data_IF_778427605670
#
_entry.id   IF_778427605670
#
_cell.length_a   1.000
_cell.length_b   1.000
_cell.length_c   1.000
_cell.angle_alpha   90.00
_cell.angle_beta   90.00
_cell.angle_gamma   90.00
#
_symmetry.space_group_name_H-M   'P 1'
#
loop_
_entity.id
_entity.type
_entity.pdbx_description
1 polymer ?
#
# COMPACT_ATOMS: atom_id res chain seq x y z
N UNK A 1 -32.82 4.00 -29.00
CA UNK A 1 -31.47 3.59 -29.41
C UNK A 1 -31.45 2.21 -29.79
N UNK A 2 -31.69 1.35 -30.81
CA UNK A 2 -31.71 -0.27 -30.83
C UNK A 2 -30.57 -0.89 -29.90
N UNK A 3 -30.58 -1.38 -29.35
CA UNK A 3 -30.13 -2.73 -28.60
C UNK A 3 -28.42 -3.06 -28.67
N UNK A 4 -28.49 -3.02 -30.33
CA UNK A 4 -27.32 -3.50 -31.10
C UNK A 4 -26.38 -2.05 -31.07
N UNK A 5 -26.85 -0.77 -31.11
CA UNK A 5 -26.07 0.59 -31.46
C UNK A 5 -25.14 0.82 -30.16
N UNK A 6 -26.07 -0.10 -28.65
CA UNK A 6 -25.58 0.20 -27.24
C UNK A 6 -24.56 -0.72 -26.97
N UNK A 7 -24.53 -1.64 -27.93
CA UNK A 7 -23.85 -3.01 -27.44
C UNK A 7 -22.49 -2.80 -28.49
N UNK A 8 -22.46 -1.82 -29.78
CA UNK A 8 -21.59 -1.61 -30.26
C UNK A 8 -20.78 -0.93 -29.27
N UNK A 9 -21.26 0.38 -29.13
CA UNK A 9 -20.43 1.09 -28.68
C UNK A 9 -19.82 0.86 -27.43
N UNK A 10 -20.46 -0.07 -26.72
CA UNK A 10 -19.50 -0.98 -25.44
C UNK A 10 -18.25 -1.07 -25.59
N UNK A 11 -18.43 -2.18 -26.74
CA UNK A 11 -17.00 -2.66 -27.57
C UNK A 11 -16.27 -1.67 -28.05
N UNK A 12 -16.59 -0.78 -28.64
CA UNK A 12 -15.39 0.58 -28.63
C UNK A 12 -14.85 0.83 -27.96
N UNK A 13 -15.48 1.36 -26.77
CA UNK A 13 -15.30 1.65 -25.22
C UNK A 13 -14.31 0.12 -24.50
N UNK A 14 -14.19 -0.96 -24.71
CA UNK A 14 -13.69 -1.37 -24.21
C UNK A 14 -12.01 -1.84 -24.75
N UNK A 15 -12.48 -1.97 -26.24
CA UNK A 15 -11.30 -1.64 -27.16
C UNK A 15 -10.02 -0.41 -26.87
N UNK A 16 -11.01 0.54 -26.94
CA UNK A 16 -10.21 2.03 -26.14
C UNK A 16 -9.39 2.04 -25.33
N UNK A 17 -9.86 1.47 -24.26
CA UNK A 17 -9.44 1.55 -23.27
C UNK A 17 -8.29 0.44 -22.92
N UNK A 18 -8.68 -0.74 -23.62
CA UNK A 18 -7.31 -1.90 -23.25
C UNK A 18 -6.39 -1.14 -24.20
N UNK A 19 -6.39 -0.77 -25.71
CA UNK A 19 -5.44 0.18 -26.31
C UNK A 19 -4.53 0.99 -25.41
N UNK A 20 -5.24 2.08 -24.24
CA UNK A 20 -4.79 2.86 -24.08
C UNK A 20 -3.93 2.35 -22.68
N UNK A 21 -4.22 0.58 -22.15
CA UNK A 21 -3.46 0.52 -21.03
C UNK A 21 -2.12 -0.44 -21.84
N UNK A 22 -2.57 -1.09 -22.66
CA UNK A 22 -1.14 -1.44 -23.14
C UNK A 22 0.05 -0.30 -23.58
N UNK A 23 -0.32 0.69 -24.01
CA UNK A 23 0.60 1.62 -24.65
C UNK A 23 0.98 2.53 -23.53
N UNK A 24 0.32 2.32 -21.82
CA UNK A 24 0.81 3.30 -21.33
C UNK A 24 1.73 2.31 -19.82
N UNK A 25 1.34 0.89 -20.78
CA UNK A 25 2.12 -0.59 -20.00
C UNK A 25 3.56 -0.40 -20.66
N UNK A 26 3.69 -0.95 -21.98
CA UNK A 26 4.63 -0.74 -22.48
C UNK A 26 5.92 0.51 -22.64
N UNK A 27 5.10 1.82 -21.93
CA UNK A 27 5.81 3.05 -21.65
C UNK A 27 6.40 2.59 -20.39
N UNK A 28 6.21 2.41 -19.63
CA UNK A 28 6.78 1.90 -18.47
C UNK A 28 7.34 0.84 -18.15
N UNK A 29 7.38 -0.09 -19.01
CA UNK A 29 8.89 -1.27 -19.31
C UNK A 29 9.93 -0.80 -19.92
N UNK A 30 9.42 0.18 -20.97
CA UNK A 30 10.69 1.09 -21.38
C UNK A 30 11.22 1.53 -21.05
N UNK A 31 10.71 2.74 -19.47
CA UNK A 31 11.16 3.60 -18.66
C UNK A 31 12.08 2.47 -18.08
N UNK A 32 11.59 0.84 -17.21
CA UNK A 32 12.35 0.35 -16.64
C UNK A 32 13.21 -0.39 -17.09
N UNK A 33 13.94 -0.78 -18.86
CA UNK A 33 14.80 -0.95 -19.48
C UNK A 33 15.80 0.36 -19.75
N UNK A 34 15.34 1.42 -19.96
CA UNK A 34 16.33 2.54 -19.62
C UNK A 34 17.50 2.56 -18.27
N UNK A 35 16.94 1.91 -16.90
CA UNK A 35 17.65 1.74 -15.62
C UNK A 35 18.21 0.46 -15.74
N UNK A 36 17.77 -0.35 -16.12
CA UNK A 36 18.26 -1.31 -15.06
C UNK A 36 19.40 -1.79 -16.26
N UNK A 37 20.24 -2.24 -15.06
CA UNK A 37 21.95 -2.45 -15.16
C UNK A 37 22.30 -4.22 -15.55
N UNK A 38 21.08 -4.81 -15.04
CA UNK A 38 21.37 -6.67 -15.04
C UNK A 38 20.93 -6.65 -16.92
N UNK A 39 21.89 -7.28 -17.88
CA UNK A 39 21.72 -6.92 -19.05
C UNK A 39 20.25 -8.87 -18.87
N UNK A 40 20.31 -9.59 -17.74
CA UNK A 40 19.11 -10.31 -18.28
C UNK A 40 18.16 -9.65 -17.96
N UNK A 41 17.85 -9.14 -16.95
CA UNK A 41 16.40 -7.87 -16.68
C UNK A 41 15.88 -7.29 -17.93
N UNK A 42 17.31 -6.82 -18.03
CA UNK A 42 16.71 -5.44 -18.93
C UNK A 42 16.54 -6.57 -20.34
N UNK A 43 16.82 -7.75 -20.64
CA UNK A 43 16.49 -8.15 -21.81
C UNK A 43 15.03 -8.85 -21.87
N UNK A 44 14.83 -9.07 -20.56
CA UNK A 44 13.22 -9.55 -20.38
C UNK A 44 12.56 -8.59 -20.39
N UNK A 45 12.60 -7.31 -19.97
CA UNK A 45 12.13 -6.43 -20.30
C UNK A 45 11.87 -5.42 -21.19
N UNK A 46 12.43 -5.82 -21.94
CA UNK A 46 12.57 -5.33 -23.61
C UNK A 46 11.69 -6.03 -24.30
N UNK A 47 11.66 -7.53 -24.02
CA UNK A 47 11.07 -8.57 -24.58
C UNK A 47 9.48 -8.35 -24.08
N UNK A 48 8.97 -7.75 -22.84
CA UNK A 48 7.43 -7.36 -22.60
C UNK A 48 7.31 -6.22 -22.90
N UNK A 49 7.96 -4.68 -23.46
CA UNK A 49 7.79 -3.91 -23.89
C UNK A 49 7.26 -4.26 -25.76
N UNK A 50 8.13 -5.05 -26.16
CA UNK A 50 7.84 -5.33 -27.58
C UNK A 50 6.63 -6.23 -27.52
N UNK A 51 6.49 -6.90 -26.24
CA UNK A 51 4.81 -7.87 -26.28
C UNK A 51 3.82 -6.57 -26.06
N UNK A 52 3.84 -5.35 -25.25
CA UNK A 52 2.75 -4.65 -25.02
C UNK A 52 2.82 -3.76 -26.50
N UNK A 53 3.58 -3.52 -26.82
CA UNK A 53 3.52 -2.42 -27.80
C UNK A 53 2.77 -3.61 -29.60
N UNK A 54 3.28 -4.73 -29.23
CA UNK A 54 2.04 -5.89 -30.10
C UNK A 54 0.64 -5.59 -29.88
N UNK A 55 0.51 -5.82 -29.35
CA UNK A 55 -1.06 -5.87 -27.83
C UNK A 55 -1.31 -4.42 -28.65
N UNK A 56 -1.10 -3.15 -28.37
CA UNK A 56 -1.49 -1.99 -28.67
C UNK A 56 -1.40 -1.73 -30.13
N UNK A 57 -0.81 -2.34 -31.15
CA UNK A 57 -0.89 -2.63 -32.13
C UNK A 57 -2.09 -2.98 -33.32
N UNK A 58 -1.98 -4.18 -32.20
CA UNK A 58 -3.45 -5.31 -32.84
C UNK A 58 -5.02 -4.49 -32.25
N UNK A 59 -4.90 -4.15 -30.93
CA UNK A 59 -5.73 -3.12 -30.52
C UNK A 59 -6.36 -1.83 -31.42
N UNK A 60 -5.05 -1.01 -31.86
CA UNK A 60 -5.24 0.29 -33.06
C UNK A 60 -5.90 -0.45 -33.82
N UNK A 61 -5.41 -1.27 -34.44
CA UNK A 61 -5.81 -1.88 -36.22
C UNK A 61 -7.51 -2.32 -35.73
N UNK A 62 -8.01 -2.88 -34.52
CA UNK A 62 -9.34 -3.32 -34.09
C UNK A 62 -10.21 -1.96 -34.52
N UNK A 63 -9.64 -1.09 -33.69
CA UNK A 63 -10.01 0.55 -33.75
C UNK A 63 -10.82 0.75 -35.20
N UNK A 64 -9.59 0.50 -36.45
CA UNK A 64 -9.75 1.15 -37.50
C UNK A 64 -10.40 0.06 -37.87
N UNK A 65 -10.46 -0.88 -38.30
CA UNK A 65 -11.63 -2.10 -38.18
C UNK A 65 -13.18 -1.26 -37.90
N UNK A 66 -13.05 -0.62 -37.11
CA UNK A 66 -14.24 -0.34 -36.02
C UNK A 66 -15.15 0.53 -36.75
N UNK A 67 -13.78 1.59 -37.51
CA UNK A 67 -13.89 2.85 -38.08
C UNK A 67 -14.29 3.80 -37.38
N UNK A 68 -13.24 3.59 -35.68
CA UNK A 68 -12.80 4.79 -35.11
C UNK A 68 -11.40 5.22 -34.53
N UNK A 69 -11.46 6.37 -34.41
CA UNK A 69 -9.84 7.03 -34.49
C UNK A 69 -9.50 6.64 -33.46
N UNK A 70 -7.53 6.32 -33.08
CA UNK A 70 -7.02 6.12 -32.15
C UNK A 70 -7.31 6.98 -30.89
N UNK A 71 -7.23 6.69 -29.62
CA UNK A 71 -7.76 7.85 -28.62
C UNK A 71 -6.22 8.74 -28.48
N UNK A 72 -6.00 9.45 -28.14
CA UNK A 72 -4.87 10.47 -28.16
C UNK A 72 -5.04 10.39 -26.44
N UNK A 73 -3.56 9.95 -26.11
CA UNK A 73 -3.44 9.76 -24.34
C UNK A 73 -2.92 10.68 -23.85
N UNK A 74 -3.41 12.14 -23.00
CA UNK A 74 -2.88 13.19 -22.88
C UNK A 74 -2.16 13.04 -21.34
N UNK A 75 -1.10 14.16 -21.63
CA UNK A 75 -0.28 14.02 -20.69
C UNK A 75 -0.85 14.48 -19.10
N UNK A 76 -1.53 13.61 -18.57
CA UNK A 76 -2.10 14.19 -17.12
C UNK A 76 -1.27 14.51 -15.84
N UNK A 77 -1.67 15.39 -15.28
CA UNK A 77 -0.88 15.63 -13.76
C UNK A 77 -1.02 14.26 -12.99
N UNK A 78 -1.87 13.35 -12.75
CA UNK A 78 -1.63 12.44 -12.57
C UNK A 78 -0.55 11.28 -13.21
N UNK A 79 0.11 11.38 -14.48
CA UNK A 79 0.65 10.23 -14.68
C UNK A 79 2.37 10.95 -14.73
N UNK A 80 2.21 11.82 -14.87
CA UNK A 80 3.33 13.12 -14.41
C UNK A 80 3.86 12.30 -12.74
N UNK A 81 2.78 12.63 -11.90
CA UNK A 81 3.09 12.34 -10.85
C UNK A 81 3.45 10.41 -10.58
N UNK A 82 2.75 9.37 -11.17
CA UNK A 82 2.92 8.14 -11.36
C UNK A 82 4.36 7.89 -12.07
N UNK A 83 4.59 8.70 -13.20
CA UNK A 83 6.29 8.46 -13.58
C UNK A 83 7.22 9.22 -12.57
N UNK A 84 7.04 9.98 -12.37
CA UNK A 84 7.38 10.35 -10.77
C UNK A 84 8.01 9.69 -9.60
N UNK A 85 6.92 9.10 -9.00
CA UNK A 85 6.53 8.17 -8.13
C UNK A 85 7.97 6.65 -8.75
N UNK A 86 7.47 6.36 -9.83
CA UNK A 86 8.56 5.48 -10.37
C UNK A 86 9.77 5.81 -10.33
N UNK A 87 9.91 6.87 -10.51
CA UNK A 87 11.88 7.37 -10.30
C UNK A 87 12.18 7.42 -9.12
N UNK A 88 11.17 7.68 -7.97
CA UNK A 88 11.70 7.71 -7.18
C UNK A 88 12.08 6.53 -6.09
N UNK A 89 11.03 5.53 -6.23
CA UNK A 89 10.74 4.18 -5.53
C UNK A 89 11.60 2.91 -5.85
N UNK A 90 12.36 3.69 -7.13
CA UNK A 90 13.28 2.60 -7.76
C UNK A 90 12.90 0.98 -8.20
N UNK A 91 13.62 0.22 -8.87
CA UNK A 91 13.08 -0.82 -10.03
C UNK A 91 12.61 -1.80 -9.39
N UNK A 92 13.23 -2.30 -8.51
CA UNK A 92 12.55 -3.15 -7.91
C UNK A 92 10.75 -2.77 -7.19
N UNK A 93 10.58 -1.66 -6.78
CA UNK A 93 9.41 -1.66 -6.31
C UNK A 93 8.32 -1.09 -7.47
N UNK A 94 8.83 -0.59 -8.77
CA UNK A 94 8.47 -0.55 -9.94
C UNK A 94 8.43 -2.25 -10.73
N UNK A 95 9.21 -2.87 -10.44
CA UNK A 95 9.02 -4.28 -11.23
C UNK A 95 7.77 -4.86 -10.00
N UNK A 96 7.43 -4.71 -9.22
CA UNK A 96 6.54 -5.25 -8.51
C UNK A 96 5.10 -4.48 -8.52
N UNK A 97 4.66 -3.85 -8.52
CA UNK A 97 3.73 -2.76 -9.09
C UNK A 97 3.20 -3.26 -10.77
N UNK A 98 4.49 -3.37 -11.78
CA UNK A 98 3.59 -3.63 -12.89
C UNK A 98 3.22 -5.65 -12.81
N UNK A 99 3.92 -6.19 -11.88
CA UNK A 99 3.35 -7.61 -11.52
C UNK A 99 1.99 -7.53 -11.07
N UNK A 100 2.01 -6.89 -10.27
CA UNK A 100 0.25 -6.65 -9.30
C UNK A 100 -0.85 -6.00 -10.80
N UNK A 101 -0.20 -5.07 -11.77
CA UNK A 101 -0.93 -4.32 -13.22
C UNK A 101 -1.03 -5.55 -13.75
N UNK A 102 -0.28 -6.82 -13.88
CA UNK A 102 -0.49 -7.36 -14.66
C UNK A 102 -1.47 -8.44 -13.99
N UNK A 103 -1.85 -8.78 -13.23
CA UNK A 103 -2.51 -9.60 -12.73
C UNK A 103 -4.11 -9.03 -12.45
N UNK A 104 -4.16 -7.92 -12.43
CA UNK A 104 -5.17 -6.90 -12.89
C UNK A 104 -6.02 -6.80 -14.23
N UNK A 105 -4.54 -6.68 -14.85
CA UNK A 105 -5.29 -6.59 -16.63
C UNK A 105 -5.67 -8.03 -17.39
N UNK A 106 -5.44 -9.21 -16.64
CA UNK A 106 -5.80 -10.52 -16.54
C UNK A 106 -7.13 -10.54 -16.30
N UNK A 107 -7.36 -10.26 -15.18
CA UNK A 107 -9.02 -10.30 -14.30
C UNK A 107 -9.77 -9.61 -15.18
N UNK A 108 -9.28 -8.20 -15.69
CA UNK A 108 -10.06 -7.46 -16.53
C UNK A 108 -10.31 -8.08 -17.60
N UNK A 109 -9.48 -8.85 -18.88
CA UNK A 109 -10.07 -9.59 -19.84
C UNK A 109 -11.13 -9.91 -19.39
N UNK A 110 -10.69 -10.90 -18.76
CA UNK A 110 -11.14 -12.38 -18.27
C UNK A 110 -12.97 -11.57 -18.22
N UNK A 111 -13.07 -10.70 -17.43
CA UNK A 111 -14.26 -9.62 -16.88
C UNK A 111 -14.98 -9.14 -18.73
N UNK A 112 -14.10 -8.05 -19.04
CA UNK A 112 -14.60 -8.09 -20.85
C UNK A 112 -15.40 -9.49 -21.51
N UNK A 113 -14.56 -10.31 -21.52
CA UNK A 113 -14.77 -11.54 -22.23
C UNK A 113 -16.37 -11.92 -22.51
N UNK A 114 -17.12 -11.46 -21.10
CA UNK A 114 -18.40 -11.93 -20.95
C UNK A 114 -19.26 -10.75 -21.57
N UNK A 115 -18.67 -9.51 -21.25
CA UNK A 115 -19.71 -8.26 -22.27
C UNK A 115 -19.21 -7.93 -23.49
N UNK A 116 -18.75 -8.48 -24.03
CA UNK A 116 -18.40 -8.13 -25.19
C UNK A 116 -19.83 -9.10 -26.41
N UNK A 117 -19.84 -8.64 -26.89
CA UNK A 117 -20.90 -8.80 -27.99
C UNK A 117 -20.85 -10.47 -28.70
N UNK A 118 -21.76 -11.01 -28.85
CA UNK A 118 -21.97 -12.25 -28.79
C UNK A 118 -21.14 -12.84 -31.22
N UNK A 119 -21.36 -11.50 -31.06
CA UNK A 119 -20.95 -11.78 -32.96
C UNK A 119 -19.24 -11.30 -32.93
N UNK A 120 -18.70 -10.55 -31.69
CA UNK A 120 -17.62 -9.98 -32.18
C UNK A 120 -16.25 -11.47 -31.45
N UNK A 121 -16.23 -12.52 -32.27
CA UNK A 121 -15.31 -13.67 -31.83
C UNK A 121 -14.00 -13.24 -32.02
N UNK A 122 -13.86 -12.61 -32.83
CA UNK A 122 -12.33 -11.85 -32.95
C UNK A 122 -11.82 -11.41 -31.63
N UNK A 123 -12.62 -10.63 -31.11
CA UNK A 123 -12.40 -9.63 -29.64
C UNK A 123 -12.40 -10.68 -28.50
N UNK A 124 -13.21 -11.42 -28.78
CA UNK A 124 -12.86 -12.64 -27.08
C UNK A 124 -12.02 -13.20 -27.40
N UNK A 125 -11.24 -13.84 -28.46
CA UNK A 125 -10.53 -14.42 -28.52
C UNK A 125 -9.09 -13.90 -29.00
N UNK A 126 -8.87 -12.83 -28.84
CA UNK A 126 -7.79 -11.95 -28.58
C UNK A 126 -8.09 -11.10 -26.93
N UNK A 127 -8.74 -11.33 -26.35
CA UNK A 127 -9.48 -10.62 -24.53
C UNK A 127 -8.87 -12.21 -24.15
N UNK A 128 -9.07 -13.36 -24.92
CA UNK A 128 -8.34 -14.81 -24.18
C UNK A 128 -7.10 -14.74 -24.37
N UNK A 129 -6.08 -14.79 -25.66
CA UNK A 129 -4.90 -14.74 -26.19
C UNK A 129 -4.04 -14.15 -24.72
N UNK A 130 -4.02 -12.44 -24.75
CA UNK A 130 -4.18 -11.37 -23.98
C UNK A 130 -3.60 -11.86 -22.52
N UNK A 131 -4.92 -12.41 -21.83
CA UNK A 131 -5.05 -13.14 -20.44
C UNK A 131 -4.14 -14.16 -20.14
N UNK A 132 -3.56 -14.77 -21.15
CA UNK A 132 -2.58 -15.92 -20.81
C UNK A 132 -1.36 -15.57 -21.11
N UNK A 133 -1.36 -14.47 -22.05
CA UNK A 133 0.55 -13.53 -22.18
C UNK A 133 0.61 -12.74 -20.60
N UNK A 134 -0.74 -11.76 -20.31
CA UNK A 134 -0.46 -10.99 -19.09
C UNK A 134 -0.22 -12.17 -17.89
N UNK A 135 -0.66 -12.94 -18.32
CA UNK A 135 0.18 -14.32 -16.37
C UNK A 135 1.13 -14.89 -16.86
N UNK A 136 1.51 -15.05 -18.01
CA UNK A 136 2.82 -15.38 -18.47
C UNK A 136 4.11 -14.04 -18.08
N UNK A 137 3.80 -12.64 -18.39
CA UNK A 137 4.13 -11.52 -18.14
C UNK A 137 4.07 -11.66 -16.24
N UNK A 138 3.21 -11.63 -15.53
CA UNK A 138 3.23 -11.30 -14.32
C UNK A 138 4.66 -12.71 -13.45
N UNK A 139 4.42 -14.06 -14.50
CA UNK A 139 5.46 -14.76 -13.76
C UNK A 139 6.79 -14.76 -14.14
N UNK A 140 6.96 -13.89 -15.49
CA UNK A 140 8.28 -13.50 -15.80
C UNK A 140 9.06 -12.59 -14.61
N UNK A 141 8.49 -11.53 -14.67
CA UNK A 141 8.45 -10.58 -13.65
C UNK A 141 8.77 -11.07 -11.69
N UNK A 142 8.26 -11.90 -11.71
CA UNK A 142 7.99 -12.52 -10.46
C UNK A 142 9.55 -13.67 -10.51
N UNK A 143 9.77 -13.94 -11.60
CA UNK A 143 11.30 -14.82 -11.97
C UNK A 143 12.39 -13.59 -11.46
N UNK A 144 12.34 -12.42 -11.77
CA UNK A 144 13.25 -11.10 -12.08
C UNK A 144 13.67 -11.21 -10.76
N UNK A 145 13.15 -10.97 -9.80
CA UNK A 145 13.35 -10.66 -8.54
C UNK A 145 14.62 -11.78 -7.94
N UNK A 146 15.25 -11.54 -7.11
CA UNK A 146 16.24 -12.40 -6.99
C UNK A 146 15.71 -13.72 -6.02
N UNK A 147 15.91 -14.97 -6.74
CA UNK A 147 15.66 -15.95 -6.12
C UNK A 147 16.65 -16.62 -5.31
N UNK A 148 16.86 -16.82 -3.90
CA UNK A 148 17.97 -17.48 -2.91
C UNK A 148 16.76 -19.03 -2.58
N UNK A 149 16.97 -20.17 -2.95
CA UNK A 149 16.79 -21.41 -1.94
C UNK A 149 15.37 -21.61 -1.74
N UNK A 150 15.17 -22.69 -1.53
CA UNK A 150 13.43 -23.36 -0.81
C UNK A 150 12.58 -21.95 0.09
N UNK A 151 13.34 -21.80 0.97
CA UNK A 151 13.12 -20.28 1.73
C UNK A 151 12.46 -18.89 0.86
N UNK A 152 13.06 -18.88 -0.28
CA UNK A 152 12.82 -17.69 -0.64
C UNK A 152 11.86 -18.12 -1.96
N UNK A 153 11.17 -19.34 -2.38
CA UNK A 153 10.30 -19.71 -2.99
C UNK A 153 9.18 -19.96 -2.32
N UNK A 154 9.22 -20.16 -0.45
CA UNK A 154 8.08 -20.07 0.20
C UNK A 154 8.38 -18.48 0.68
N UNK A 155 8.84 -17.83 0.36
CA UNK A 155 9.09 -16.30 0.91
C UNK A 155 8.47 -15.99 -0.08
N UNK A 156 8.27 -15.77 -1.78
CA UNK A 156 7.57 -15.13 -2.57
C UNK A 156 6.17 -15.36 -2.82
N UNK A 157 5.99 -17.32 -2.94
CA UNK A 157 4.56 -18.09 -2.00
C UNK A 157 4.00 -16.77 -1.30
N UNK A 158 4.62 -16.64 0.37
CA UNK A 158 4.24 -16.03 1.18
C UNK A 158 4.68 -14.50 1.26
N UNK A 159 4.53 -13.79 0.38
CA UNK A 159 4.95 -12.65 -0.39
C UNK A 159 3.80 -12.06 -1.11
N UNK A 160 2.99 -13.36 -1.75
CA UNK A 160 2.11 -13.32 -2.26
C UNK A 160 0.32 -12.80 -1.48
N UNK A 161 0.57 -13.94 -0.17
CA UNK A 161 0.11 -13.15 0.54
C UNK A 161 0.24 -12.52 1.43
N UNK A 162 1.40 -12.22 1.76
CA UNK A 162 1.72 -10.85 2.56
C UNK A 162 2.22 -9.58 2.05
N UNK A 163 1.54 -9.11 0.74
CA UNK A 163 1.45 -8.01 0.35
C UNK A 163 0.73 -6.67 1.66
N UNK A 164 1.05 -7.27 2.56
CA UNK A 164 -0.20 -6.18 4.26
C UNK A 164 0.74 -6.11 5.08
N UNK A 165 2.32 -7.09 4.98
CA UNK A 165 3.32 -7.21 5.91
C UNK A 165 4.55 -6.50 6.01
N UNK A 166 4.89 -6.47 4.60
CA UNK A 166 6.71 -6.53 4.30
C UNK A 166 6.85 -4.95 3.98
N UNK A 167 6.44 -4.47 3.41
CA UNK A 167 7.28 -3.16 2.66
C UNK A 167 6.54 -2.25 3.95
N UNK A 168 5.16 -2.38 4.56
CA UNK A 168 4.11 -1.65 4.98
C UNK A 168 4.77 -1.21 6.04
N UNK A 169 5.08 -1.91 6.70
CA UNK A 169 5.44 -1.42 8.54
C UNK A 169 5.55 0.62 8.27
N UNK A 170 6.98 0.49 7.94
CA UNK A 170 7.21 2.01 8.44
C UNK A 170 6.49 3.26 7.25
N UNK A 171 6.07 2.77 6.40
CA UNK A 171 5.37 3.50 5.09
C UNK A 171 3.94 3.65 5.90
N UNK A 172 2.98 2.71 6.43
CA UNK A 172 2.18 2.58 7.31
C UNK A 172 2.22 3.31 8.75
N UNK A 173 3.15 3.12 9.19
CA UNK A 173 3.25 4.14 10.65
C UNK A 173 3.43 5.66 10.08
N UNK A 174 4.27 5.76 9.27
CA UNK A 174 4.83 7.30 8.03
C UNK A 174 2.93 7.95 7.90
N UNK A 175 2.26 7.42 7.18
CA UNK A 175 1.21 7.84 7.19
C UNK A 175 0.13 8.18 8.37
N UNK A 176 0.35 7.02 9.36
CA UNK A 176 -0.38 7.31 10.31
C UNK A 176 0.23 8.46 11.39
N UNK A 177 1.35 8.56 11.25
CA UNK A 177 1.52 9.72 12.14
C UNK A 177 2.18 11.06 11.30
N UNK A 178 1.83 10.91 10.08
CA UNK A 178 1.59 12.66 9.25
C UNK A 178 0.05 12.90 9.57
N UNK A 179 -1.12 12.00 9.47
CA UNK A 179 -2.55 12.09 9.50
C UNK A 179 -2.57 12.23 11.41
N UNK A 180 -1.85 12.01 12.17
CA UNK A 180 -2.10 12.02 13.43
C UNK A 180 -1.49 13.36 13.80
N UNK A 181 -0.51 13.78 13.59
CA UNK A 181 -0.28 15.14 13.36
C UNK A 181 -0.82 16.35 13.30
N UNK A 182 -1.42 16.06 11.86
CA UNK A 182 -2.15 16.47 10.92
C UNK A 182 -3.63 16.94 11.67
N UNK A 183 -4.04 16.29 12.07
CA UNK A 183 -5.14 15.88 13.08
C UNK A 183 -5.46 16.77 14.27
N UNK A 184 -4.62 16.39 15.02
CA UNK A 184 -4.33 16.93 16.17
C UNK A 184 -4.11 18.12 16.47
N UNK A 185 -3.07 18.80 15.35
CA UNK A 185 -2.67 20.30 15.74
C UNK A 185 -3.58 20.89 14.90
N UNK A 186 -4.06 20.34 13.85
CA UNK A 186 -5.15 21.23 13.23
C UNK A 186 -6.72 21.42 14.49
N UNK A 187 -6.63 20.50 14.84
CA UNK A 187 -7.83 20.63 15.86
C UNK A 187 -7.13 21.50 16.70
N UNK A 188 -5.78 21.84 17.33
CA UNK A 188 -5.54 22.98 18.60
C UNK A 188 -5.80 24.29 17.80
N UNK A 189 -5.31 23.92 16.29
CA UNK A 189 -4.74 25.52 15.34
C UNK A 189 -6.57 26.07 15.30
N UNK A 190 -7.33 25.01 15.25
CA UNK A 190 -8.73 25.71 14.74
C UNK A 190 -9.29 25.78 16.41
N UNK A 191 -9.21 25.31 17.55
CA UNK A 191 -9.77 25.62 18.83
C UNK A 191 -9.61 26.60 19.43
N UNK A 192 -7.84 27.24 18.78
CA UNK A 192 -7.51 28.35 19.75
C UNK A 192 -7.97 29.82 18.81
N UNK A 193 -7.52 29.44 17.64
CA UNK A 193 -8.54 30.52 16.71
C UNK A 193 -9.72 31.27 17.35
N UNK A 194 -10.49 29.78 17.57
CA UNK A 194 -11.90 30.06 17.99
C UNK A 194 -12.06 31.23 19.39
N UNK A 195 -11.52 30.53 20.13
CA UNK A 195 -11.17 31.00 21.50
C UNK A 195 -10.55 32.64 21.70
N UNK A 196 -9.47 32.56 20.70
CA UNK A 196 -8.81 33.80 20.54
C UNK A 196 -9.10 34.81 19.95
N UNK A 197 -10.42 34.69 19.34
CA UNK A 197 -10.87 35.67 18.15
C UNK A 197 -9.94 35.80 17.28
N UNK A 198 -9.35 34.71 16.08
CA UNK A 198 -7.98 34.83 15.62
C UNK A 198 -6.48 35.10 15.87
N UNK A 199 -6.17 35.34 17.21
CA UNK A 199 -4.72 36.03 17.60
C UNK A 199 -3.89 35.08 17.50
N UNK A 200 -3.04 35.35 15.79
CA UNK A 200 -1.80 34.67 15.60
C UNK A 200 -0.82 34.01 16.81
N UNK A 201 -0.62 35.49 17.71
CA UNK A 201 0.80 34.28 18.37
C UNK A 201 0.24 33.18 19.62
N UNK A 202 -1.04 33.47 20.12
CA UNK A 202 -1.40 32.40 20.84
C UNK A 202 -1.85 31.37 19.66
N UNK A 203 -1.87 30.96 18.31
CA UNK A 203 -2.57 29.95 17.84
C UNK A 203 -1.14 29.22 17.28
N UNK A 204 0.00 30.20 16.74
CA UNK A 204 1.84 29.91 16.69
C UNK A 204 2.21 29.26 17.92
N UNK A 205 2.19 29.40 18.80
CA UNK A 205 2.75 29.07 20.09
C UNK A 205 2.09 27.63 20.18
N UNK A 206 0.68 27.94 20.66
CA UNK A 206 -0.06 26.67 20.71
C UNK A 206 0.37 25.35 20.09
N UNK A 207 -0.17 25.53 18.02
CA UNK A 207 0.20 25.28 17.23
C UNK A 207 1.93 24.36 16.76
N UNK A 208 2.92 24.84 17.49
CA UNK A 208 4.24 24.74 18.08
C UNK A 208 4.30 23.38 18.66
N UNK A 209 3.74 24.05 20.11
CA UNK A 209 3.75 23.83 21.14
C UNK A 209 3.14 21.74 20.74
N UNK A 210 1.99 21.93 20.57
CA UNK A 210 1.20 20.86 20.18
C UNK A 210 1.74 19.49 19.62
N UNK A 211 2.50 20.23 18.37
CA UNK A 211 3.42 19.77 16.83
C UNK A 211 4.90 18.54 18.00
N UNK A 212 5.04 19.67 18.51
CA UNK A 212 6.57 19.18 19.37
C UNK A 212 6.04 17.90 20.18
N UNK A 213 4.45 18.67 21.32
CA UNK A 213 4.48 17.50 21.73
C UNK A 213 3.70 15.93 21.21
N UNK A 214 2.88 15.97 20.19
CA UNK A 214 2.32 15.02 19.52
C UNK A 214 3.80 14.17 19.12
N UNK A 215 4.65 14.84 18.49
CA UNK A 215 5.59 14.09 17.98
C UNK A 215 6.60 13.66 18.73
N UNK A 216 7.14 14.13 19.92
CA UNK A 216 7.25 13.21 21.20
C UNK A 216 6.15 12.36 21.53
N UNK A 217 5.34 12.42 21.82
CA UNK A 217 4.52 11.29 22.22
C UNK A 217 3.91 10.14 21.28
N UNK A 218 4.37 10.29 20.25
CA UNK A 218 3.93 9.44 18.60
C UNK A 218 5.36 8.90 19.09
N UNK A 219 6.79 9.29 18.78
CA UNK A 219 7.96 8.42 18.59
C UNK A 219 7.99 7.81 20.05
N UNK A 220 7.76 8.50 21.28
CA UNK A 220 7.93 7.57 22.37
C UNK A 220 7.36 6.30 22.16
N UNK A 221 6.16 6.45 22.26
CA UNK A 221 4.77 5.31 22.23
C UNK A 221 5.42 4.06 20.93
N UNK A 222 5.48 4.60 19.74
CA UNK A 222 6.00 3.91 18.62
C UNK A 222 7.61 3.01 19.15
N UNK A 223 8.25 3.71 19.78
CA UNK A 223 9.54 3.09 20.52
C UNK A 223 9.22 1.71 21.73
N UNK A 224 7.95 2.20 22.49
CA UNK A 224 7.70 1.38 23.14
C UNK A 224 7.17 0.09 23.00
N UNK A 225 6.05 0.10 21.95
CA UNK A 225 5.69 -0.56 21.62
C UNK A 225 6.51 -1.77 20.76
N UNK A 226 7.21 -1.08 19.76
CA UNK A 226 8.26 -2.50 19.15
C UNK A 226 9.09 -3.10 20.14
N UNK A 227 9.27 -2.09 21.46
CA UNK A 227 10.21 -3.05 22.63
C UNK A 227 9.77 -3.72 23.45
N UNK A 228 8.32 -3.34 23.70
CA UNK A 228 7.16 -4.21 24.37
C UNK A 228 7.13 -5.27 23.80
N UNK A 229 6.85 -5.66 21.91
CA UNK A 229 6.32 -6.87 21.70
C UNK A 229 7.58 -7.84 21.54
N UNK A 230 8.73 -6.89 21.08
CA UNK A 230 9.80 -8.12 21.18
C UNK A 230 10.40 -8.40 22.52
N UNK A 231 10.48 -8.01 23.71
CA UNK A 231 10.47 -8.40 24.85
C UNK A 231 9.76 -9.31 25.38
N UNK A 232 8.10 -9.55 24.72
CA UNK A 232 7.10 -10.73 24.74
C UNK A 232 7.73 -11.70 24.12
N UNK A 233 7.93 -11.32 22.98
CA UNK A 233 8.36 -12.58 22.27
C UNK A 233 9.71 -13.06 22.47
N UNK A 234 10.71 -12.57 23.09
CA UNK A 234 11.87 -13.17 23.69
C UNK A 234 11.75 -13.95 25.34
N UNK A 235 10.53 -13.63 25.79
CA UNK A 235 10.48 -13.83 26.95
C UNK A 235 9.57 -15.90 26.95
N UNK A 236 8.67 -15.17 25.53
CA UNK A 236 7.99 -16.42 25.25
C UNK A 236 8.85 -17.40 24.75
N UNK A 237 10.12 -17.09 24.08
CA UNK A 237 10.97 -17.56 23.08
C UNK A 237 11.91 -18.52 24.15
N UNK A 238 12.08 -17.75 25.33
CA UNK A 238 12.68 -18.37 26.25
C UNK A 238 12.01 -19.63 27.40
N UNK A 239 10.27 -19.29 27.46
CA UNK A 239 9.95 -20.26 27.92
C UNK A 239 9.72 -21.43 27.55
N UNK A 240 9.60 -21.46 26.08
CA UNK A 240 9.23 -22.60 24.75
C UNK A 240 10.56 -23.26 24.95
N UNK A 241 11.88 -22.80 25.10
CA UNK A 241 12.98 -23.30 25.09
C UNK A 241 13.00 -23.72 26.10
N UNK A 242 12.28 -23.79 27.69
CA UNK A 242 12.51 -24.80 28.54
C UNK A 242 11.52 -25.77 28.96
N UNK A 243 10.09 -25.50 28.13
CA UNK A 243 9.20 -26.73 27.76
C UNK A 243 9.93 -27.52 27.07
N UNK A 244 10.92 -27.05 25.99
CA UNK A 244 10.75 -28.47 24.90
C UNK A 244 12.28 -29.05 25.39
N UNK A 245 13.09 -28.24 26.57
CA UNK A 245 14.29 -28.99 27.15
C UNK A 245 13.42 -30.08 28.15
N UNK A 246 12.69 -29.48 29.53
CA UNK A 246 11.91 -30.12 30.18
C UNK A 246 11.08 -31.64 29.99
N UNK A 247 10.38 -30.93 29.16
CA UNK A 247 8.92 -31.77 28.24
C UNK A 247 9.23 -32.30 27.09
N UNK A 248 10.33 -32.71 25.98
CA UNK A 248 9.77 -32.75 25.02
C UNK A 248 9.06 -33.83 24.42
N UNK A 249 9.04 -34.98 24.70
CA UNK A 249 7.10 -36.03 24.37
C UNK A 249 5.91 -34.72 24.54
N UNK A 250 5.75 -34.11 25.46
CA UNK A 250 4.72 -33.17 25.48
C UNK A 250 4.87 -32.33 24.36
N UNK A 251 5.92 -31.55 23.67
CA UNK A 251 6.22 -30.76 22.78
C UNK A 251 5.87 -31.25 21.41
N UNK A 252 6.56 -32.67 21.53
CA UNK A 252 6.29 -33.50 20.04
C UNK A 252 4.80 -33.77 19.92
N UNK A 253 3.88 -34.27 21.02
CA UNK A 253 2.59 -34.30 20.88
C UNK A 253 1.94 -33.02 20.38
N UNK A 254 2.23 -31.77 21.34
CA UNK A 254 1.41 -30.28 20.84
C UNK A 254 1.80 -30.35 19.31
N UNK A 255 2.94 -30.33 19.01
CA UNK A 255 3.04 -29.86 17.33
C UNK A 255 2.77 -30.78 16.23
N UNK A 256 2.79 -31.93 16.53
CA UNK A 256 1.71 -32.76 16.18
C UNK A 256 0.40 -32.94 16.05
N UNK A 257 -0.55 -32.34 17.04
CA UNK A 257 -1.55 -31.86 17.34
C UNK A 257 -1.79 -30.65 15.80
N UNK A 258 -0.76 -29.80 15.77
CA UNK A 258 -1.16 -28.64 15.48
C UNK A 258 -0.97 -28.94 13.79
N UNK A 259 -0.03 -29.65 13.55
CA UNK A 259 -0.31 -30.30 12.25
C UNK A 259 -1.53 -30.82 11.46
N UNK A 260 -1.95 -31.87 12.60
CA UNK A 260 -3.33 -31.89 11.91
C UNK A 260 -4.42 -31.52 12.28
N UNK A 261 -4.50 -30.06 13.64
CA UNK A 261 -5.13 -28.83 12.55
C UNK A 261 -5.11 -28.67 11.25
N UNK A 262 -3.76 -28.50 10.93
CA UNK A 262 -3.43 -27.88 9.43
C UNK A 262 -3.51 -29.21 8.00
N UNK A 263 -4.65 -30.13 8.84
CA UNK A 263 -4.75 -31.26 7.84
C UNK A 263 -4.50 -32.56 7.44
N UNK A 264 -3.08 -32.42 8.32
CA UNK A 264 -2.35 -33.98 8.07
C UNK A 264 -2.88 -34.89 8.94
N UNK A 265 -2.67 -36.45 8.39
CA UNK A 265 -3.07 -37.14 9.27
C UNK A 265 -2.35 -37.45 10.43
N UNK A 266 -3.07 -38.36 11.36
CA UNK A 266 -1.96 -38.42 12.94
C UNK A 266 -0.57 -39.17 12.83
N UNK A 267 -0.69 -40.24 11.72
CA UNK A 267 0.72 -40.57 11.51
C UNK A 267 2.32 -40.09 11.34
N UNK A 268 1.18 -38.96 9.75
CA UNK A 268 2.10 -37.98 9.36
C UNK A 268 2.42 -37.19 10.20
N UNK A 269 1.31 -36.32 10.74
CA UNK A 269 1.54 -35.11 12.04
C UNK A 269 2.93 -35.42 12.91
N UNK A 270 2.77 -36.77 14.04
CA UNK A 270 3.56 -37.19 14.54
C UNK A 270 5.13 -37.47 13.80
N UNK A 271 5.38 -37.96 12.54
CA UNK A 271 6.48 -38.24 11.76
C UNK A 271 6.99 -36.44 11.59
N UNK A 272 6.50 -36.03 11.41
CA UNK A 272 6.64 -34.64 10.83
C UNK A 272 6.96 -33.78 12.53
N UNK A 273 6.76 -34.05 13.56
CA UNK A 273 7.16 -33.32 14.82
C UNK A 273 8.41 -34.03 15.04
N UNK A 274 8.44 -35.40 15.48
CA UNK A 274 9.79 -36.50 16.07
C UNK A 274 10.59 -35.92 15.27
N UNK A 275 11.02 -35.66 14.27
CA UNK A 275 11.73 -35.21 12.89
C UNK A 275 12.22 -33.67 13.01
N UNK A 276 11.09 -32.65 13.62
CA UNK A 276 11.40 -31.13 14.07
C UNK A 276 11.75 -31.51 15.37
N UNK A 277 11.60 -32.00 15.83
CA UNK A 277 12.36 -32.21 17.70
C UNK A 277 13.98 -32.96 17.43
N UNK A 278 14.41 -33.47 16.35
CA UNK A 278 15.67 -33.61 16.24
C UNK A 278 16.73 -32.33 16.38
N UNK A 279 16.00 -31.13 15.80
CA UNK A 279 16.42 -29.64 15.56
C UNK A 279 16.03 -28.78 16.34
N UNK A 280 16.26 -28.50 18.03
CA UNK A 280 15.47 -28.31 19.14
C UNK A 280 15.54 -26.40 18.53
N UNK A 281 16.06 -25.86 17.99
CA UNK A 281 15.86 -24.46 17.92
C UNK A 281 15.38 -24.52 16.89
N UNK A 282 15.01 -25.25 16.18
CA UNK A 282 13.80 -25.08 14.78
C UNK A 282 12.51 -25.46 15.53
N UNK A 283 12.32 -26.56 16.33
CA UNK A 283 11.23 -27.25 17.55
C UNK A 283 10.89 -25.62 18.08
N UNK A 284 11.85 -24.71 19.07
CA UNK A 284 11.32 -24.01 19.56
C UNK A 284 10.44 -22.60 18.39
N UNK A 285 11.10 -22.32 17.25
CA UNK A 285 10.79 -21.71 16.68
C UNK A 285 9.07 -22.12 16.05
N UNK A 286 9.27 -23.06 15.47
CA UNK A 286 7.45 -23.39 15.26
C UNK A 286 6.56 -23.67 16.59
N UNK A 287 7.02 -24.05 17.45
CA UNK A 287 5.97 -24.13 18.66
C UNK A 287 5.64 -22.28 18.75
N UNK A 288 6.58 -21.42 18.93
CA UNK A 288 6.26 -19.88 19.00
C UNK A 288 5.30 -19.47 17.94
N UNK A 289 5.54 -19.95 16.69
CA UNK A 289 5.09 -19.52 15.59
C UNK A 289 3.52 -20.12 15.51
N UNK A 290 3.45 -21.50 15.74
CA UNK A 290 2.17 -22.43 15.43
C UNK A 290 1.32 -21.85 17.03
N UNK A 291 1.47 -21.63 18.26
CA UNK A 291 1.21 -21.59 19.44
C UNK A 291 0.64 -20.02 19.19
N UNK A 292 1.43 -19.43 19.54
CA UNK A 292 1.10 -17.51 19.42
C UNK A 292 1.48 -16.63 18.10
N UNK A 293 1.76 -16.88 17.35
CA UNK A 293 1.65 -16.77 16.08
C UNK A 293 2.95 -15.76 15.82
N UNK A 294 3.70 -15.43 16.47
CA UNK A 294 4.37 -15.12 16.41
C UNK A 294 6.16 -15.44 15.79
N UNK A 295 6.62 -14.51 14.84
CA UNK A 295 7.87 -14.70 14.20
C UNK A 295 8.95 -13.91 14.41
N UNK A 296 10.13 -14.24 14.46
CA UNK A 296 11.30 -13.57 14.52
C UNK A 296 11.38 -12.07 13.54
N UNK A 297 10.68 -12.45 12.41
CA UNK A 297 11.20 -11.73 10.89
C UNK A 297 10.14 -10.47 10.73
N UNK A 298 9.05 -10.34 11.92
CA UNK A 298 8.46 -9.19 12.13
C UNK A 298 8.58 -8.31 12.83
N UNK A 299 9.91 -8.26 13.95
CA UNK A 299 10.26 -7.08 14.49
C UNK A 299 10.98 -5.74 13.93
N UNK A 300 10.35 -4.79 14.13
CA UNK A 300 11.27 -3.60 13.91
C UNK A 300 12.22 -3.24 14.60
N UNK A 301 13.13 -2.11 13.85
CA UNK A 301 14.04 -1.64 15.17
C UNK A 301 12.97 -0.50 15.97
N UNK A 302 12.92 -0.28 17.58
CA UNK A 302 12.26 0.32 17.54
C UNK A 302 12.46 2.07 17.47
N UNK A 303 14.24 2.01 17.41
CA UNK A 303 14.51 3.44 17.13
C UNK A 303 13.90 4.05 15.74
N UNK A 304 14.04 3.32 14.76
CA UNK A 304 13.65 3.51 13.38
C UNK A 304 12.00 3.81 13.41
N UNK A 305 11.06 2.63 14.27
CA UNK A 305 10.09 3.20 14.27
C UNK A 305 9.85 4.39 15.11
N UNK A 306 10.41 4.95 16.30
CA UNK A 306 10.32 6.13 17.02
C UNK A 306 10.83 7.05 15.82
N UNK A 307 11.75 7.38 15.28
CA UNK A 307 12.48 8.55 14.55
C UNK A 307 10.96 8.80 13.24
N UNK A 308 11.04 7.55 12.25
CA UNK A 308 9.53 7.68 11.26
C UNK A 308 8.46 7.83 12.01
N UNK A 309 7.55 7.75 13.14
CA UNK A 309 6.78 8.17 13.74
C UNK A 309 6.83 9.55 14.19
N UNK A 310 7.60 9.92 15.07
CA UNK A 310 8.07 11.40 15.26
C UNK A 310 7.99 11.94 14.47
N UNK A 311 9.32 12.34 13.17
CA UNK A 311 9.37 12.57 12.10
C UNK A 311 8.15 13.00 11.26
N UNK A 312 7.32 11.55 10.99
CA UNK A 312 6.19 12.22 10.48
C UNK A 312 4.86 12.94 10.73
N UNK A 313 4.85 12.55 12.51
CA UNK A 313 4.22 13.60 12.75
C UNK A 313 4.35 15.03 12.62
N UNK A 314 5.51 15.32 13.34
CA UNK A 314 5.80 16.36 12.79
C UNK A 314 5.56 17.32 12.11
N UNK A 315 5.90 16.47 10.45
CA UNK A 315 5.63 16.93 8.87
C UNK A 315 4.40 17.47 9.21
N UNK A 316 3.48 16.59 9.07
CA UNK A 316 1.92 16.68 9.12
C UNK A 316 1.45 17.83 10.52
N UNK A 317 2.03 17.52 11.24
CA UNK A 317 1.63 18.69 12.67
C UNK A 317 1.88 20.55 11.88
N UNK A 318 3.08 20.40 11.20
CA UNK A 318 3.73 21.84 10.93
C UNK A 318 2.73 22.33 9.97
N UNK A 319 1.59 21.45 8.81
CA UNK A 319 1.14 22.17 8.15
C UNK A 319 -0.40 22.69 7.83
N UNK A 320 -0.66 22.75 9.48
CA UNK A 320 -2.18 23.70 9.70
C UNK A 320 -1.13 25.00 10.66
N UNK A 321 0.04 25.04 10.54
CA UNK A 321 0.50 25.76 11.50
C UNK A 321 1.46 26.82 9.75
N UNK A 322 1.53 26.53 9.21
CA UNK A 322 2.12 27.58 7.65
C UNK A 322 1.70 28.78 7.74
N UNK A 323 0.26 28.75 7.65
CA UNK A 323 -0.29 29.94 7.28
C UNK A 323 -0.33 31.49 8.14
N UNK A 324 0.15 30.86 9.48
CA UNK A 324 0.15 31.48 10.56
C UNK A 324 1.42 32.43 10.74
N UNK A 325 2.41 32.36 10.20
CA UNK A 325 3.69 32.87 10.04
C UNK A 325 3.78 33.84 9.40
N UNK A 326 2.82 33.69 8.01
CA UNK A 326 3.25 34.41 6.58
C UNK A 326 1.43 35.47 6.76
N UNK A 327 0.22 35.25 7.96
CA UNK A 327 -0.63 35.69 7.78
C UNK A 327 -1.30 35.92 8.91
N UNK A 328 -2.20 37.04 9.15
CA UNK A 328 -2.98 37.06 10.55
C UNK A 328 -4.45 37.06 10.23
N UNK A 329 -5.07 36.87 11.54
CA UNK A 329 -6.19 36.95 11.66
C UNK A 329 -7.43 35.97 10.69
N UNK A 330 -8.78 36.55 10.26
CA UNK A 330 -9.30 35.20 9.70
C UNK A 330 -8.93 34.60 8.42
N UNK A 331 -8.30 35.56 7.56
CA UNK A 331 -7.26 34.84 6.37
C UNK A 331 -6.15 33.82 6.87
N UNK A 332 -5.32 33.87 7.70
CA UNK A 332 -4.61 32.84 8.21
C UNK A 332 -5.43 31.54 8.42
N UNK A 333 -6.69 31.54 9.11
CA UNK A 333 -7.79 30.57 9.36
C UNK A 333 -7.94 29.73 7.91
N UNK A 334 -8.66 30.59 7.54
CA UNK A 334 -9.20 30.27 6.21
C UNK A 334 -7.89 29.74 5.05
N UNK A 335 -6.95 29.99 5.43
CA UNK A 335 -5.58 29.46 4.44
C UNK A 335 -5.25 27.94 5.29
N UNK A 336 -4.82 28.32 7.00
CA UNK A 336 -4.98 27.17 7.39
C UNK A 336 -5.87 25.75 7.36
N UNK A 337 -7.05 25.70 6.82
CA UNK A 337 -8.45 24.91 6.73
C UNK A 337 -8.02 24.49 5.50
N UNK A 338 -8.02 25.09 4.67
CA UNK A 338 -7.80 24.61 2.91
C UNK A 338 -6.79 24.05 3.11
N UNK A 339 -5.77 24.61 3.68
CA UNK A 339 -4.13 23.36 3.11
C UNK A 339 -4.10 21.81 3.62
N UNK A 340 -4.58 22.52 5.03
CA UNK A 340 -5.16 21.20 6.13
C UNK A 340 -5.95 20.27 5.20
N UNK A 341 -7.36 20.46 4.91
CA UNK A 341 -8.19 19.58 4.11
C UNK A 341 -7.60 18.99 2.80
N UNK A 342 -6.45 20.04 1.77
CA UNK A 342 -5.65 19.51 0.97
C UNK A 342 -4.95 18.65 1.12
N UNK A 343 -4.03 18.66 2.48
CA UNK A 343 -3.13 18.15 3.10
C UNK A 343 -4.19 16.06 3.40
N UNK A 344 -4.90 16.48 3.73
CA UNK A 344 -5.93 15.14 4.19
C UNK A 344 -6.00 14.68 3.31
N UNK A 345 -7.18 14.98 2.56
CA UNK A 345 -7.07 14.58 0.93
C UNK A 345 -6.07 13.33 0.60
N UNK A 346 -4.55 14.61 0.47
CA UNK A 346 -3.27 13.93 -0.25
C UNK A 346 -3.20 12.64 0.87
N UNK A 347 -2.74 12.52 2.04
CA UNK A 347 -2.51 11.77 2.88
C UNK A 347 -3.59 10.78 3.01
N UNK A 348 -5.01 10.82 2.71
CA UNK A 348 -5.71 9.28 2.33
C UNK A 348 -5.55 8.67 0.69
N UNK A 349 -5.32 9.65 -0.22
CA UNK A 349 -5.08 9.52 -1.33
C UNK A 349 -3.53 8.57 -1.17
N UNK A 350 -2.51 8.59 -0.52
CA UNK A 350 -1.61 8.07 -0.29
C UNK A 350 -1.38 6.67 0.15
N UNK A 351 -2.38 6.38 0.86
CA UNK A 351 -3.01 5.60 1.91
C UNK A 351 -3.51 4.50 1.03
N UNK A 352 -4.18 5.01 -0.14
CA UNK A 352 -4.92 3.72 -0.74
C UNK A 352 -3.67 3.16 -1.69
N UNK A 353 -2.29 3.65 -1.63
CA UNK A 353 -1.15 3.07 -1.94
C UNK A 353 -0.68 1.46 -1.48
N UNK A 354 -1.64 1.60 -0.51
CA UNK A 354 -1.55 0.58 0.61
C UNK A 354 -2.25 -0.49 0.66
N UNK A 355 -3.43 0.30 0.54
CA UNK A 355 -4.93 -0.25 0.40
C UNK A 355 -5.45 -0.71 -0.42
N UNK A 356 -6.24 -1.88 -0.64
CA UNK A 356 -6.92 -1.92 -2.14
C UNK A 356 -8.46 -0.84 -2.34
N UNK A 357 -8.47 -0.08 -1.76
CA UNK A 357 -9.24 1.26 -1.79
C UNK A 357 -9.17 2.13 -3.29
N UNK A 358 -10.47 2.44 -3.18
CA UNK A 358 -9.98 3.51 -4.55
C UNK A 358 -9.53 5.32 -3.97
N UNK A 359 -8.52 5.75 -4.53
CA UNK A 359 -7.65 7.07 -4.01
C UNK A 359 -9.17 8.01 -3.87
N UNK A 360 -9.44 8.38 -4.26
CA UNK A 360 -10.58 8.72 -4.01
C UNK A 360 -11.86 8.91 -2.74
N UNK A 361 -11.75 7.44 -2.63
CA UNK A 361 -12.90 7.21 -1.57
C UNK A 361 -11.61 7.43 -0.21
N UNK A 362 -10.45 6.75 -0.25
CA UNK A 362 -9.70 7.37 0.88
C UNK A 362 -9.38 8.29 1.41
N UNK A 363 -9.11 9.63 0.14
CA UNK A 363 -9.14 10.96 0.20
C UNK A 363 -10.47 11.59 0.67
N UNK A 364 -11.60 11.60 0.35
CA UNK A 364 -12.90 11.84 1.01
C UNK A 364 -12.94 11.14 2.19
N UNK A 365 -12.46 10.09 2.67
CA UNK A 365 -12.98 9.48 3.96
C UNK A 365 -11.96 10.56 4.88
N UNK A 366 -10.24 10.53 4.80
CA UNK A 366 -9.82 11.44 5.52
C UNK A 366 -10.06 13.14 5.73
N UNK A 367 -10.39 13.23 4.69
CA UNK A 367 -10.58 14.85 4.79
C UNK A 367 -11.72 15.18 5.39
N UNK A 368 -13.08 14.29 5.76
CA UNK A 368 -14.53 14.38 5.92
C UNK A 368 -13.81 14.08 7.93
N UNK A 369 -13.02 13.26 7.86
CA UNK A 369 -12.65 12.56 9.53
C UNK A 369 -11.92 14.58 10.02
N UNK A 370 -11.22 15.23 9.15
CA UNK A 370 -9.90 16.97 9.20
C UNK A 370 -11.25 17.16 9.42
N UNK A 371 -12.65 17.46 8.85
CA UNK A 371 -13.40 18.43 8.50
C UNK A 371 -14.24 18.67 9.78
N UNK A 372 -14.28 17.51 10.23
CA UNK A 372 -15.67 17.08 11.74
C UNK A 372 -14.04 17.64 12.78
N UNK A 373 -13.01 16.98 13.16
CA UNK A 373 -12.50 17.45 14.14
C UNK A 373 -11.86 18.87 14.12
N UNK A 374 -11.98 19.88 13.05
CA UNK A 374 -11.84 21.26 13.05
C UNK A 374 -13.35 22.18 13.49
N UNK A 375 -14.59 21.35 12.92
CA UNK A 375 -15.42 22.04 12.90
C UNK A 375 -15.54 22.16 14.56
N UNK A 376 -15.58 20.98 15.12
CA UNK A 376 -15.99 20.65 16.54
C UNK A 376 -15.01 21.47 17.61
N UNK A 377 -13.62 21.15 17.28
CA UNK A 377 -12.41 22.17 18.12
C UNK A 377 -12.62 23.66 18.23
N UNK A 378 -13.25 23.91 17.08
CA UNK A 378 -13.58 25.65 16.83
C UNK A 378 -13.99 25.86 17.57
N UNK A 379 -15.77 25.08 17.17
CA UNK A 379 -17.01 25.45 17.71
C UNK A 379 -16.39 25.03 19.73
N UNK A 380 -15.82 24.50 20.14
CA UNK A 380 -15.81 24.49 21.35
C UNK A 380 -14.50 25.53 21.60
N UNK A 381 -13.81 26.26 20.95
CA UNK A 381 -12.90 27.33 20.92
C UNK A 381 -13.99 28.64 21.06
N UNK A 382 -15.21 28.82 20.64
CA UNK A 382 -16.16 29.60 20.23
C UNK A 382 -16.39 29.75 21.44
N UNK A 383 -17.09 28.37 21.85
CA UNK A 383 -18.02 28.55 23.34
C UNK A 383 -17.15 28.78 24.38
N UNK A 384 -15.51 28.32 24.77
CA UNK A 384 -14.95 28.76 25.73
C UNK A 384 -14.29 30.51 25.65
N UNK A 385 -14.06 30.90 24.64
CA UNK A 385 -13.56 31.98 24.03
C UNK A 385 -15.21 33.04 24.23
N UNK A 386 -16.43 32.64 24.40
CA UNK A 386 -17.23 33.50 24.50
C UNK A 386 -17.88 33.53 26.62
N UNK A 387 -17.10 32.92 27.05
CA UNK A 387 -17.03 33.05 28.71
C UNK A 387 -16.29 33.80 29.36
N UNK A 388 -15.16 33.68 28.44
CA UNK A 388 -13.91 34.61 29.22
C UNK A 388 -14.77 36.07 28.16
#
# INVERSE_FOLDING_TARGET
MTRDKQDRQETVEVVKRNWRAEVETAQVYRELVSRETDEKRKGILNRMAEAEERHAQRWAKKLADLGEPIPTIPDSLGRRLQRWLNRALGTEIAIRRMEAAEEKHEAAFRDQRERVLAGEHDVKDFLRESAVEEKAHARALQMMVPQLGPRTVLDTILKRERWHGRGGSWVADAIYGVNDGLGAVFGIVSGVAGATNNQQHYVLISGLAGMLASSLSMGAGAYLAVKSEREVYEAEIAREKTEVEENPEEEIEEMSLFYQLQGFNAEEAQKMAERLAEQPEQMVQAMAQSELGLSQQHFGKPWTSAFSAALSTAIGAFIPIIPFFFMTGVPAVVAAFVISIIAHFAVGALKSLITIRSWWASGFEMTMVGVIEAAVTYGLGLAFGAIN
#
